data_IF_695967277189
#
_entry.id   IF_695967277189
#
_cell.length_a   1.000
_cell.length_b   1.000
_cell.length_c   1.000
_cell.angle_alpha   90.00
_cell.angle_beta   90.00
_cell.angle_gamma   90.00
#
_symmetry.space_group_name_H-M   'P 1'
#
loop_
_entity.id
_entity.type
_entity.pdbx_description
1 polymer ?
#
# COMPACT_ATOMS: atom_id res chain seq x y z
N UNK A 1 21.24 -12.42 -53.91
CA UNK A 1 22.24 -13.24 -52.86
C UNK A 1 22.28 -12.31 -51.71
N UNK A 2 21.38 -12.61 -50.57
CA UNK A 2 21.28 -11.41 -49.41
C UNK A 2 21.09 -12.28 -47.76
N UNK A 3 21.73 -11.51 -46.96
CA UNK A 3 22.43 -11.47 -45.93
C UNK A 3 21.88 -12.25 -44.68
N UNK A 4 22.42 -13.36 -43.86
CA UNK A 4 22.00 -13.98 -43.22
C UNK A 4 22.32 -13.07 -41.51
N UNK A 5 21.47 -12.76 -40.54
CA UNK A 5 21.08 -12.23 -39.64
C UNK A 5 22.33 -12.28 -38.41
N UNK A 6 22.58 -11.29 -37.51
CA UNK A 6 23.50 -11.11 -36.88
C UNK A 6 23.89 -12.04 -35.63
N UNK A 7 22.76 -13.01 -35.51
CA UNK A 7 22.62 -13.50 -33.90
C UNK A 7 22.99 -15.08 -34.12
N UNK A 8 23.98 -15.31 -34.52
CA UNK A 8 24.53 -16.78 -35.04
C UNK A 8 26.04 -16.45 -34.88
N UNK A 9 27.10 -15.57 -34.53
CA UNK A 9 28.41 -15.60 -33.70
C UNK A 9 28.69 -16.26 -32.73
N UNK A 10 29.09 -17.50 -32.26
CA UNK A 10 30.41 -18.03 -31.71
C UNK A 10 30.31 -18.77 -30.51
N UNK A 11 30.07 -19.73 -30.20
CA UNK A 11 30.35 -20.56 -29.56
C UNK A 11 31.93 -20.82 -29.88
N UNK A 12 33.03 -20.79 -29.10
CA UNK A 12 34.27 -21.72 -29.61
C UNK A 12 35.09 -21.02 -27.85
N UNK A 13 35.24 -22.37 -27.21
CA UNK A 13 36.20 -23.35 -27.10
C UNK A 13 38.01 -22.75 -27.01
N UNK A 14 38.65 -22.58 -25.68
CA UNK A 14 40.11 -22.59 -25.88
C UNK A 14 40.52 -23.31 -25.12
N UNK A 15 40.90 -24.48 -25.75
CA UNK A 15 42.09 -25.37 -25.11
C UNK A 15 43.16 -25.60 -23.68
N UNK A 16 43.24 -25.78 -23.14
CA UNK A 16 44.49 -25.98 -21.89
C UNK A 16 45.44 -26.03 -22.94
N UNK A 17 46.91 -25.19 -21.97
CA UNK A 17 48.19 -26.30 -21.37
C UNK A 17 48.51 -26.37 -20.10
N UNK A 18 48.41 -27.62 -19.90
CA UNK A 18 49.00 -28.33 -18.85
C UNK A 18 49.85 -28.17 -18.09
N UNK A 19 50.70 -27.56 -16.41
CA UNK A 19 51.74 -27.99 -15.60
C UNK A 19 52.65 -26.92 -15.11
N UNK A 20 53.17 -26.66 -14.16
CA UNK A 20 53.34 -27.61 -13.01
C UNK A 20 52.87 -27.06 -11.61
N UNK A 21 52.73 -28.82 -10.87
CA UNK A 21 52.46 -28.72 -9.57
C UNK A 21 53.29 -28.03 -8.91
N UNK A 22 52.65 -27.03 -7.97
CA UNK A 22 53.57 -26.88 -6.11
C UNK A 22 52.19 -27.46 -5.28
N UNK A 23 53.04 -27.96 -4.23
CA UNK A 23 52.60 -28.38 -3.33
C UNK A 23 52.70 -27.56 -2.03
N UNK A 24 51.51 -26.61 -2.06
CA UNK A 24 51.28 -25.52 -0.74
C UNK A 24 50.47 -26.44 0.07
N UNK A 25 51.05 -27.00 0.84
CA UNK A 25 50.33 -26.67 2.38
C UNK A 25 50.32 -26.10 3.15
N UNK A 26 49.12 -25.10 3.05
CA UNK A 26 48.27 -24.16 3.90
C UNK A 26 47.10 -24.20 4.19
N UNK A 27 46.81 -24.25 6.11
CA UNK A 27 45.92 -24.87 6.92
C UNK A 27 44.38 -24.51 6.53
N UNK A 28 43.89 -25.28 6.67
CA UNK A 28 42.34 -25.15 6.74
C UNK A 28 42.02 -24.62 7.60
N UNK A 29 41.86 -23.33 7.41
CA UNK A 29 41.46 -22.35 8.38
C UNK A 29 39.76 -22.56 8.39
N UNK A 30 39.65 -23.18 9.53
CA UNK A 30 37.72 -23.39 9.50
C UNK A 30 37.27 -21.85 9.60
N UNK A 31 36.98 -21.25 8.13
CA UNK A 31 36.01 -20.69 7.42
C UNK A 31 34.80 -20.92 8.34
N UNK A 32 35.13 -20.20 9.69
CA UNK A 32 33.27 -20.18 10.04
C UNK A 32 32.47 -19.73 9.03
N UNK A 33 31.82 -20.30 8.61
CA UNK A 33 30.15 -20.23 8.02
C UNK A 33 29.85 -19.46 9.13
N UNK A 34 29.69 -18.43 8.70
CA UNK A 34 28.77 -17.25 9.70
C UNK A 34 27.39 -17.81 8.77
N UNK A 35 27.04 -18.79 9.76
CA UNK A 35 25.83 -18.95 9.70
C UNK A 35 24.88 -17.18 9.51
N UNK A 36 24.52 -17.40 7.60
CA UNK A 36 23.89 -16.20 7.69
C UNK A 36 22.61 -16.49 8.56
N UNK A 37 22.12 -15.83 8.99
CA UNK A 37 21.51 -15.64 10.56
C UNK A 37 19.80 -15.56 9.15
N UNK A 38 19.30 -16.62 9.34
CA UNK A 38 18.05 -16.83 8.60
C UNK A 38 17.57 -15.60 8.97
N UNK A 39 16.88 -15.04 7.98
CA UNK A 39 15.88 -13.72 8.46
C UNK A 39 15.28 -13.57 9.15
N UNK A 40 14.97 -13.01 10.36
CA UNK A 40 14.29 -13.14 11.65
C UNK A 40 12.81 -12.62 11.37
N UNK A 41 12.34 -13.87 11.00
CA UNK A 41 10.88 -14.05 10.51
C UNK A 41 9.92 -13.99 12.02
N UNK A 42 9.27 -12.88 12.29
CA UNK A 42 8.48 -12.67 13.10
C UNK A 42 7.46 -12.98 12.90
N UNK A 43 6.55 -13.49 13.94
CA UNK A 43 4.69 -13.55 14.29
C UNK A 43 4.34 -12.63 14.19
N UNK A 44 2.80 -11.92 13.85
CA UNK A 44 2.01 -11.36 14.21
C UNK A 44 1.58 -11.36 16.23
N UNK A 45 1.57 -11.96 16.96
CA UNK A 45 1.98 -12.00 17.94
C UNK A 45 3.33 -11.64 18.80
N UNK A 46 4.28 -12.35 17.91
CA UNK A 46 5.74 -11.28 18.61
C UNK A 46 5.76 -10.07 18.41
N UNK A 47 5.20 -9.61 17.30
CA UNK A 47 5.41 -7.88 17.41
C UNK A 47 4.51 -7.33 18.34
N UNK A 48 3.38 -7.82 18.27
CA UNK A 48 1.96 -7.28 19.39
C UNK A 48 2.82 -7.22 20.65
N UNK A 49 3.25 -8.31 20.93
CA UNK A 49 3.67 -8.00 22.80
C UNK A 49 4.89 -7.30 22.72
N UNK A 50 5.54 -6.93 21.74
CA UNK A 50 6.44 -6.32 22.26
C UNK A 50 6.16 -4.71 22.31
N UNK A 51 4.91 -4.71 21.74
CA UNK A 51 4.91 -3.59 21.50
C UNK A 51 3.57 -2.71 22.92
N UNK A 52 3.00 -3.97 23.29
CA UNK A 52 1.85 -3.79 24.44
C UNK A 52 2.64 -4.98 25.20
N UNK A 53 3.15 -4.40 26.58
CA UNK A 53 2.99 -4.95 27.74
C UNK A 53 1.81 -5.58 28.10
N UNK A 54 2.40 -6.95 28.82
CA UNK A 54 1.42 -8.19 29.39
C UNK A 54 0.03 -7.41 29.91
N UNK A 55 -0.42 -6.48 30.34
CA UNK A 55 -1.30 -6.15 31.32
C UNK A 55 -2.30 -5.96 30.41
N UNK A 56 -2.32 -5.51 29.13
CA UNK A 56 -3.76 -5.26 27.91
C UNK A 56 -4.08 -5.92 27.27
N UNK A 57 -4.11 -7.75 27.95
CA UNK A 57 -4.25 -8.15 27.13
C UNK A 57 -5.93 -8.86 26.67
N UNK A 58 -6.82 -7.85 27.05
CA UNK A 58 -8.75 -7.54 26.56
C UNK A 58 -8.10 -7.13 25.00
N UNK A 59 -7.45 -6.21 24.45
CA UNK A 59 -7.50 -6.19 23.35
C UNK A 59 -7.18 -7.28 22.18
N UNK A 60 -9.08 -6.89 21.63
CA UNK A 60 -9.26 -7.68 20.33
C UNK A 60 -8.77 -7.43 19.24
N UNK A 61 -7.37 -7.16 19.28
CA UNK A 61 -6.72 -6.34 18.12
C UNK A 61 -7.13 -6.69 16.88
N UNK A 62 -7.47 -6.24 16.07
CA UNK A 62 -7.89 -6.69 14.88
C UNK A 62 -6.42 -6.35 14.13
N UNK A 63 -6.07 -8.06 13.97
CA UNK A 63 -4.99 -8.84 12.92
C UNK A 63 -4.63 -7.96 11.73
N UNK A 64 -5.56 -7.98 11.48
CA UNK A 64 -5.63 -7.59 9.58
C UNK A 64 -5.31 -6.04 9.77
N UNK A 65 -4.95 -4.95 10.45
CA UNK A 65 -4.92 -4.07 10.50
C UNK A 65 -3.30 -3.52 9.64
N UNK A 66 -3.41 -2.30 8.74
CA UNK A 66 -1.55 -2.02 8.94
C UNK A 66 -1.05 -0.96 9.76
N UNK A 67 -1.85 0.01 10.66
CA UNK A 67 -1.89 0.74 11.48
C UNK A 67 -1.83 0.46 12.61
N UNK A 68 -0.83 0.38 13.67
CA UNK A 68 -1.09 0.01 15.01
C UNK A 68 0.19 0.92 15.94
N UNK A 69 -0.60 1.26 17.14
CA UNK A 69 -0.32 2.07 18.49
C UNK A 69 0.27 1.19 19.20
N UNK A 70 0.73 1.73 20.46
CA UNK A 70 1.18 0.68 21.52
C UNK A 70 1.00 1.66 22.78
N UNK A 71 1.28 0.42 23.81
CA UNK A 71 0.83 1.10 25.18
C UNK A 71 1.74 2.70 25.83
N UNK A 72 2.92 2.75 25.33
CA UNK A 72 3.51 3.68 25.63
C UNK A 72 3.09 5.19 24.84
N UNK A 73 2.94 4.77 23.49
CA UNK A 73 2.41 5.93 22.57
C UNK A 73 1.02 6.18 21.68
N UNK A 74 0.07 6.85 22.38
CA UNK A 74 -1.17 7.42 21.57
C UNK A 74 -1.36 7.48 19.79
N UNK A 75 -0.11 7.69 19.44
CA UNK A 75 -0.19 7.68 17.90
C UNK A 75 0.59 6.55 17.32
N UNK A 76 0.77 6.59 16.19
CA UNK A 76 1.67 5.49 15.27
C UNK A 76 2.79 4.71 16.21
N UNK A 77 2.80 3.28 16.53
CA UNK A 77 3.81 3.11 16.49
C UNK A 77 4.59 1.86 15.83
N UNK A 78 4.36 1.14 14.50
CA UNK A 78 4.47 0.63 13.92
C UNK A 78 3.90 0.70 13.31
N UNK A 79 3.97 -0.39 12.05
CA UNK A 79 3.11 -0.41 10.58
C UNK A 79 3.79 -1.99 9.88
N UNK A 80 2.21 -2.78 9.92
CA UNK A 80 2.48 -4.05 8.81
C UNK A 80 1.98 -4.12 7.10
N UNK A 81 2.98 -4.18 6.57
CA UNK A 81 2.54 -4.57 5.05
C UNK A 81 2.15 -5.90 4.94
N UNK A 82 0.98 -5.86 4.01
CA UNK A 82 0.63 -7.30 3.68
C UNK A 82 0.86 -7.74 2.59
N UNK A 83 1.26 -9.10 1.73
CA UNK A 83 1.42 -9.28 0.68
C UNK A 83 0.57 -8.88 -0.55
N UNK A 84 0.69 -7.86 -1.67
CA UNK A 84 0.24 -7.36 -2.64
C UNK A 84 -1.24 -6.66 -2.06
N UNK A 85 -1.40 -5.87 -1.01
CA UNK A 85 -2.05 -4.87 -0.14
C UNK A 85 -1.66 -3.91 -0.44
N UNK A 86 -0.11 -3.51 -0.53
CA UNK A 86 0.08 -2.07 -0.97
C UNK A 86 1.42 -2.26 -2.22
N UNK A 87 0.82 -2.22 -3.30
CA UNK A 87 1.22 -2.63 -4.53
C UNK A 87 2.23 -1.28 -5.11
N UNK A 88 1.93 0.24 -4.36
CA UNK A 88 2.93 1.04 -4.48
C UNK A 88 4.26 1.10 -3.37
N UNK A 89 4.37 0.46 -2.27
CA UNK A 89 5.41 0.15 -1.46
C UNK A 89 7.09 0.33 -1.93
N UNK A 90 6.65 -1.25 -2.87
CA UNK A 90 8.77 -1.59 -3.44
C UNK A 90 8.78 -0.07 -4.54
N UNK A 91 8.39 0.73 -5.11
CA UNK A 91 8.64 1.47 -5.72
C UNK A 91 8.62 2.86 -5.59
N UNK A 92 7.46 3.51 -4.73
CA UNK A 92 7.38 4.67 -3.82
C UNK A 92 7.18 4.84 -2.21
N UNK A 93 7.30 3.68 -1.79
CA UNK A 93 7.11 3.56 -0.11
C UNK A 93 6.18 4.21 0.17
N UNK A 94 4.59 4.07 -0.88
CA UNK A 94 3.33 4.93 -0.66
C UNK A 94 2.47 3.20 0.40
N UNK A 95 1.51 3.69 0.94
CA UNK A 95 0.26 2.79 1.14
C UNK A 95 -0.53 3.63 1.58
N UNK A 96 -1.81 2.68 1.41
CA UNK A 96 -2.94 3.47 1.27
C UNK A 96 -3.93 3.07 2.07
N UNK A 97 -4.61 3.97 3.31
CA UNK A 97 -5.32 2.97 4.71
C UNK A 97 -6.67 3.45 4.64
N UNK A 98 -7.59 3.00 5.70
CA UNK A 98 -8.86 3.17 5.64
C UNK A 98 -9.41 3.14 7.05
N UNK A 99 -8.24 2.87 7.51
CA UNK A 99 -8.82 2.28 9.51
C UNK A 99 -7.87 3.21 9.45
N UNK A 100 -8.14 3.25 11.30
CA UNK A 100 -6.68 3.60 12.03
C UNK A 100 -5.73 5.12 12.18
N UNK A 101 -6.98 6.00 11.14
CA UNK A 101 -6.56 7.25 10.51
C UNK A 101 -6.08 8.07 11.76
N UNK A 102 -6.56 7.89 12.71
CA UNK A 102 -6.34 8.79 14.04
C UNK A 102 -4.96 8.42 14.87
N UNK A 103 -4.49 7.76 14.48
CA UNK A 103 -2.67 7.19 14.81
C UNK A 103 -1.89 8.06 14.06
N UNK A 104 -2.38 8.45 12.83
CA UNK A 104 -1.60 9.25 11.83
C UNK A 104 -1.57 11.18 12.46
N UNK A 105 0.08 11.54 12.50
CA UNK A 105 -0.03 12.93 12.92
C UNK A 105 -0.54 13.55 12.24
N UNK A 106 -1.01 15.10 12.71
CA UNK A 106 -1.32 15.75 12.03
C UNK A 106 -0.92 16.26 10.75
N UNK A 107 -1.41 16.74 9.65
CA UNK A 107 -0.92 17.80 8.29
C UNK A 107 -0.54 19.27 9.02
N UNK A 108 0.76 19.45 8.77
CA UNK A 108 1.28 20.75 9.31
C UNK A 108 0.62 22.07 8.16
N UNK A 109 -0.37 23.06 9.16
CA UNK A 109 -0.95 24.04 8.41
C UNK A 109 0.25 24.59 7.65
N UNK A 110 0.27 24.59 6.43
CA UNK A 110 0.84 25.77 5.73
C UNK A 110 0.24 27.12 5.89
N UNK A 111 0.65 28.32 6.61
CA UNK A 111 -0.29 29.36 6.73
C UNK A 111 0.00 30.28 5.25
N UNK A 112 0.39 29.35 4.44
CA UNK A 112 0.74 30.10 3.04
C UNK A 112 -0.52 30.30 1.95
N UNK A 113 -1.61 30.01 2.82
CA UNK A 113 -2.92 30.11 2.39
C UNK A 113 -3.79 31.43 2.72
N UNK A 114 -3.20 32.44 3.19
CA UNK A 114 -3.62 33.54 3.74
C UNK A 114 -2.51 34.82 3.75
N UNK A 115 -2.55 34.95 2.29
CA UNK A 115 -2.52 36.68 1.67
C UNK A 115 -2.81 36.59 -0.02
N UNK A 116 -4.25 36.04 -0.30
CA UNK A 116 -4.63 36.97 -1.73
C UNK A 116 -6.20 36.97 -1.38
N UNK A 117 -6.51 38.40 -0.81
CA UNK A 117 -7.37 38.62 -0.93
C UNK A 117 -7.94 40.06 0.18
N UNK A 118 -7.28 41.30 -0.39
CA UNK A 118 -7.65 42.79 -0.03
C UNK A 118 -7.00 43.67 -0.17
N UNK A 119 -6.66 44.08 -1.42
CA UNK A 119 -6.62 45.35 -1.85
C UNK A 119 -6.75 46.00 -3.01
N UNK A 120 -7.97 46.11 -3.56
CA UNK A 120 -8.24 46.81 -4.80
C UNK A 120 -9.86 47.56 -4.34
N UNK A 121 -10.05 47.89 -3.41
CA UNK A 121 -11.11 48.88 -3.64
C UNK A 121 -11.06 49.87 -3.09
N UNK A 122 -10.49 51.50 -3.98
CA UNK A 122 -10.63 52.85 -4.19
C UNK A 122 -9.40 53.08 -5.44
N UNK A 123 -10.42 53.55 -6.11
CA UNK A 123 -10.41 54.88 -7.07
C UNK A 123 -11.38 54.94 -7.90
N UNK A 124 -12.28 56.10 -7.68
CA UNK A 124 -13.47 56.42 -8.64
C UNK A 124 -13.28 57.26 -9.96
N UNK A 125 -14.09 56.38 -10.95
CA UNK A 125 -15.14 57.19 -11.62
C UNK A 125 -14.15 58.05 -13.01
N UNK A 126 -14.88 57.89 -13.86
CA UNK A 126 -15.08 58.90 -15.24
C UNK A 126 -13.95 58.58 -16.11
N UNK A 127 -14.64 57.83 -17.54
CA UNK A 127 -14.57 57.99 -18.52
C UNK A 127 -15.68 57.52 -19.66
N UNK A 128 -17.32 57.92 -19.59
CA UNK A 128 -18.02 57.20 -20.43
C UNK A 128 -17.92 57.75 -21.88
N UNK A 129 -17.76 56.73 -22.74
CA UNK A 129 -18.00 57.09 -24.27
C UNK A 129 -18.16 56.52 -25.48
N UNK A 130 -18.69 55.51 -25.97
CA UNK A 130 -19.13 55.46 -27.47
C UNK A 130 -18.07 54.47 -28.27
N UNK A 131 -18.64 52.81 -28.44
CA UNK A 131 -18.87 52.58 -30.05
C UNK A 131 -19.47 51.37 -30.07
N UNK A 132 -20.59 52.13 -30.52
CA UNK A 132 -21.90 50.62 -31.05
C UNK A 132 -20.95 50.69 -32.67
N UNK A 133 -20.95 49.37 -32.89
CA UNK A 133 -20.85 48.82 -34.37
C UNK A 133 -21.49 47.45 -34.48
N UNK A 134 -22.54 47.52 -34.88
CA UNK A 134 -23.65 46.59 -35.11
C UNK A 134 -22.84 45.84 -36.36
N UNK A 135 -23.36 44.93 -37.36
CA UNK A 135 -23.67 43.89 -38.46
C UNK A 135 -22.32 43.00 -38.83
N UNK A 136 -22.12 41.91 -39.46
CA UNK A 136 -23.37 40.99 -40.14
C UNK A 136 -22.87 40.41 -41.24
N UNK A 137 -23.63 38.96 -41.78
CA UNK A 137 -23.66 38.60 -42.98
C UNK A 137 -22.20 37.21 -42.74
N UNK A 138 -23.13 35.68 -43.18
CA UNK A 138 -22.37 34.82 -43.85
C UNK A 138 -23.56 33.51 -43.55
N UNK A 139 -24.31 33.05 -43.62
CA UNK A 139 -25.32 32.36 -44.74
C UNK A 139 -24.32 31.60 -45.18
N UNK A 140 -25.35 29.85 -44.74
CA UNK A 140 -25.09 28.78 -45.10
C UNK A 140 -25.99 27.68 -44.78
N UNK A 141 -27.63 27.69 -44.86
CA UNK A 141 -27.81 26.19 -44.41
C UNK A 141 -28.07 25.81 -45.88
N UNK A 142 -28.42 25.01 -46.22
CA UNK A 142 -29.90 23.86 -45.82
C UNK A 142 -29.83 22.76 -44.59
N UNK A 143 -30.63 22.62 -43.86
CA UNK A 143 -31.92 22.28 -43.97
C UNK A 143 -32.18 20.84 -44.62
N UNK A 144 -32.39 19.40 -43.43
CA UNK A 144 -33.67 18.87 -44.19
C UNK A 144 -33.81 17.54 -43.13
N UNK A 145 -34.97 18.05 -41.46
CA UNK A 145 -35.83 17.26 -41.34
C UNK A 145 -35.09 15.85 -40.60
N UNK A 146 -35.87 15.48 -39.54
CA UNK A 146 -37.39 15.60 -38.82
C UNK A 146 -37.01 14.34 -37.85
N UNK A 147 -38.11 15.31 -36.32
CA UNK A 147 -38.89 14.54 -35.52
C UNK A 147 -38.00 13.79 -34.44
N UNK A 148 -38.56 14.79 -33.35
CA UNK A 148 -39.49 13.94 -32.07
C UNK A 148 -39.32 14.77 -31.12
N UNK A 149 -40.80 15.26 -31.07
CA UNK A 149 -41.07 16.42 -29.74
C UNK A 149 -41.62 15.26 -28.62
N UNK A 150 -40.98 15.34 -27.52
CA UNK A 150 -41.69 15.19 -26.07
C UNK A 150 -40.88 16.16 -25.33
N UNK A 151 -41.82 17.28 -25.52
CA UNK A 151 -41.97 18.41 -23.70
C UNK A 151 -42.34 17.70 -22.28
N UNK A 152 -41.76 17.87 -21.59
CA UNK A 152 -42.19 17.42 -19.98
C UNK A 152 -41.31 17.96 -19.05
N UNK A 153 -41.30 19.47 -19.51
CA UNK A 153 -40.83 20.67 -18.14
C UNK A 153 -40.94 20.16 -16.77
N UNK A 154 -39.81 19.15 -16.21
CA UNK A 154 -40.09 19.63 -14.39
C UNK A 154 -38.46 19.57 -14.28
N UNK A 155 -38.47 20.99 -14.22
CA UNK A 155 -37.27 21.69 -13.97
C UNK A 155 -36.79 21.83 -12.40
N UNK A 156 -36.47 20.01 -11.79
CA UNK A 156 -36.21 19.94 -10.68
C UNK A 156 -34.54 20.66 -10.68
N UNK A 157 -34.26 21.78 -10.31
CA UNK A 157 -33.31 22.84 -9.99
C UNK A 157 -32.21 21.65 -9.41
N UNK A 158 -31.19 21.14 -9.97
CA UNK A 158 -29.77 20.52 -9.21
C UNK A 158 -29.26 21.99 -7.77
N UNK A 159 -29.59 21.05 -7.08
CA UNK A 159 -28.82 21.87 -5.96
C UNK A 159 -26.83 21.39 -6.40
N UNK A 160 -26.70 22.47 -7.36
CA UNK A 160 -24.91 22.71 -7.38
C UNK A 160 -24.76 23.15 -5.76
N UNK A 161 -24.65 22.55 -5.12
CA UNK A 161 -23.64 22.66 -3.98
C UNK A 161 -22.49 21.56 -3.60
N UNK A 162 -21.70 21.71 -4.56
CA UNK A 162 -20.12 21.26 -4.57
C UNK A 162 -19.97 22.20 -3.18
N UNK A 163 -19.87 21.82 -2.47
CA UNK A 163 -18.82 21.62 -0.99
C UNK A 163 -18.21 20.70 -1.10
N UNK A 164 -17.27 20.62 -2.11
CA UNK A 164 -16.34 19.86 -2.33
C UNK A 164 -14.96 20.08 -1.35
N UNK A 165 -15.15 19.07 -0.25
CA UNK A 165 -14.51 19.02 0.84
C UNK A 165 -12.92 19.22 0.06
N UNK A 166 -12.00 19.90 0.55
CA UNK A 166 -10.61 20.21 -0.75
C UNK A 166 -9.84 18.86 0.29
N UNK A 167 -9.23 18.19 -0.83
CA UNK A 167 -8.54 17.33 -0.44
C UNK A 167 -7.12 17.94 0.42
N UNK A 168 -6.63 17.53 1.64
CA UNK A 168 -5.57 17.99 2.11
C UNK A 168 -4.23 17.50 2.22
N UNK A 169 -3.28 18.32 2.26
CA UNK A 169 -2.15 17.11 1.63
C UNK A 169 -1.58 18.15 2.46
N UNK A 170 0.05 17.91 2.56
CA UNK A 170 0.88 18.66 3.21
C UNK A 170 2.02 17.34 4.18
N UNK A 171 2.91 17.85 4.43
CA UNK A 171 4.32 17.24 5.83
C UNK A 171 3.46 17.15 6.84
N UNK A 172 3.48 15.66 7.44
CA UNK A 172 3.22 15.61 9.38
C UNK A 172 3.46 16.70 9.97
N UNK A 173 2.77 16.87 10.97
CA UNK A 173 3.48 17.32 12.45
C UNK A 173 4.77 16.60 12.48
N UNK A 174 5.94 16.92 13.52
CA UNK A 174 6.93 16.42 13.94
C UNK A 174 6.28 14.85 14.87
N UNK A 175 6.99 13.69 14.43
CA UNK A 175 6.76 12.16 14.85
C UNK A 175 7.89 11.76 15.33
N UNK A 176 7.81 10.80 16.10
CA UNK A 176 8.84 9.36 15.96
C UNK A 176 9.37 8.83 14.89
N UNK A 177 9.98 8.17 14.54
CA UNK A 177 10.45 6.90 13.49
C UNK A 177 10.03 5.84 14.19
N UNK A 178 9.12 4.98 13.28
CA UNK A 178 8.35 3.39 14.12
C UNK A 178 9.03 2.72 12.77
N UNK A 179 9.10 1.38 13.50
CA UNK A 179 9.11 0.23 12.67
C UNK A 179 8.18 0.03 11.38
N UNK A 180 9.30 -0.80 10.44
CA UNK A 180 7.85 -1.68 9.39
C UNK A 180 8.25 -2.96 9.12
N UNK A 181 7.40 -4.03 9.00
CA UNK A 181 7.13 -5.09 8.88
C UNK A 181 6.51 -5.56 7.39
N UNK A 182 7.14 -6.48 6.72
CA UNK A 182 6.62 -6.44 5.50
C UNK A 182 6.44 -8.18 5.49
N UNK A 183 5.43 -9.05 4.92
CA UNK A 183 4.68 -10.29 5.29
C UNK A 183 5.70 -10.73 3.91
N UNK A 184 6.36 -11.65 4.02
CA UNK A 184 7.14 -12.66 3.38
C UNK A 184 5.69 -13.92 2.69
N UNK A 185 6.13 -14.04 1.39
CA UNK A 185 5.32 -14.92 0.76
C UNK A 185 6.35 -16.58 1.20
N UNK A 186 5.57 -17.24 2.48
CA UNK A 186 6.45 -18.23 2.58
C UNK A 186 5.93 -19.64 1.70
N UNK A 187 7.20 -20.10 1.07
CA UNK A 187 6.78 -21.25 0.12
C UNK A 187 6.01 -22.18 1.01
N UNK A 188 6.00 -23.32 0.36
CA UNK A 188 5.08 -24.39 0.69
C UNK A 188 5.56 -25.26 1.99
N UNK A 189 6.64 -24.86 2.20
CA UNK A 189 7.09 -25.88 3.71
C UNK A 189 7.14 -24.57 4.60
N UNK A 190 6.96 -23.39 4.40
CA UNK A 190 7.04 -22.59 5.74
C UNK A 190 5.90 -22.55 6.81
N UNK A 191 6.38 -23.21 7.96
CA UNK A 191 5.03 -22.99 9.17
C UNK A 191 4.84 -21.33 9.25
N UNK A 192 3.46 -21.22 8.53
CA UNK A 192 3.12 -19.88 8.39
C UNK A 192 2.33 -19.04 9.84
N UNK A 193 2.88 -19.41 10.69
CA UNK A 193 2.90 -18.11 11.87
C UNK A 193 3.98 -17.31 11.98
N UNK A 194 5.16 -17.40 11.22
CA UNK A 194 6.40 -16.40 11.17
C UNK A 194 6.30 -15.99 9.83
N UNK A 195 5.74 -14.95 9.64
CA UNK A 195 5.64 -14.47 8.34
C UNK A 195 6.32 -12.75 7.68
N UNK A 196 6.16 -11.87 8.80
CA UNK A 196 6.81 -10.79 8.67
C UNK A 196 8.49 -10.45 8.92
N UNK A 197 8.87 -9.64 8.05
CA UNK A 197 10.40 -9.54 8.37
C UNK A 197 9.99 -7.71 8.53
N UNK A 198 11.32 -7.81 9.45
CA UNK A 198 11.68 -6.11 9.76
C UNK A 198 12.25 -5.44 8.41
N UNK A 199 12.02 -4.50 8.32
CA UNK A 199 12.51 -3.90 6.60
C UNK A 199 13.38 -2.67 6.78
N UNK A 200 13.12 -2.18 8.74
CA UNK A 200 13.97 -0.66 8.75
C UNK A 200 12.39 0.30 9.80
N UNK A 201 13.67 1.21 10.23
CA UNK A 201 12.87 2.57 10.67
C UNK A 201 12.34 3.34 10.01
N UNK A 202 11.07 3.77 9.42
CA UNK A 202 11.01 4.90 8.67
C UNK A 202 9.96 6.21 9.52
N UNK A 203 10.14 6.98 8.36
CA UNK A 203 9.15 8.16 8.61
C UNK A 203 8.01 8.27 7.89
N UNK A 204 6.94 9.13 8.04
CA UNK A 204 6.20 9.45 7.36
C UNK A 204 6.80 11.03 6.57
N UNK A 205 7.08 11.23 4.93
CA UNK A 205 7.51 12.13 4.65
C UNK A 205 6.11 12.85 3.98
N UNK A 206 4.68 12.35 4.02
CA UNK A 206 3.83 13.29 3.00
C UNK A 206 2.42 12.35 3.55
N UNK A 207 1.78 13.09 3.72
CA UNK A 207 0.09 12.84 4.37
C UNK A 207 -0.84 13.35 2.78
N UNK A 208 -1.52 12.87 2.35
CA UNK A 208 -2.84 13.24 2.05
C UNK A 208 -4.11 12.19 2.03
N UNK A 209 -4.98 13.38 2.93
CA UNK A 209 -6.58 12.97 3.04
C UNK A 209 -6.96 13.47 2.00
N UNK A 210 -8.02 11.80 1.61
CA UNK A 210 -8.89 11.95 0.30
C UNK A 210 -10.11 11.59 1.05
N UNK A 211 -11.29 12.73 0.65
CA UNK A 211 -12.61 12.37 1.27
C UNK A 211 -13.16 11.51 0.64
N UNK A 212 -14.55 10.76 1.28
CA UNK A 212 -15.03 10.02 0.62
C UNK A 212 -15.88 10.18 -0.32
N UNK A 213 -15.98 9.48 -1.61
CA UNK A 213 -16.48 9.59 -3.27
C UNK A 213 -15.88 10.91 -3.72
N UNK A 214 -14.45 11.51 -3.60
CA UNK A 214 -13.98 12.66 -3.68
C UNK A 214 -13.41 12.21 -5.36
N UNK A 215 -13.22 12.53 -6.06
CA UNK A 215 -12.68 12.05 -7.45
C UNK A 215 -10.69 11.40 -7.98
N UNK A 216 -10.16 12.04 -6.68
CA UNK A 216 -8.79 11.56 -6.02
C UNK A 216 -8.83 10.34 -5.55
N UNK A 217 -9.87 9.59 -4.27
CA UNK A 217 -9.82 8.67 -4.04
C UNK A 217 -10.74 7.38 -5.16
N UNK A 218 -11.54 8.08 -6.11
CA UNK A 218 -11.93 7.16 -7.21
C UNK A 218 -10.42 6.27 -7.37
N UNK A 219 -9.96 7.40 -8.41
CA UNK A 219 -9.22 7.60 -9.38
C UNK A 219 -7.81 6.76 -8.79
N UNK A 220 -7.32 6.66 -7.29
CA UNK A 220 -6.26 6.30 -6.20
C UNK A 220 -6.48 4.67 -6.07
N UNK A 221 -8.54 4.47 -5.33
CA UNK A 221 -8.55 2.95 -5.44
C UNK A 221 -8.44 2.30 -7.08
N UNK A 222 -9.20 3.04 -8.56
CA UNK A 222 -8.25 2.75 -9.67
C UNK A 222 -7.06 2.05 -9.47
N UNK A 223 -6.17 2.77 -9.57
CA UNK A 223 -4.76 2.48 -9.39
C UNK A 223 -4.45 1.81 -8.69
N UNK A 224 -5.12 1.44 -7.07
CA UNK A 224 -4.41 0.62 -6.39
C UNK A 224 -4.86 -0.90 -6.94
N UNK A 225 -6.33 -1.38 -7.78
CA UNK A 225 -6.59 -2.11 -8.04
C UNK A 225 -6.16 -2.87 -9.24
N UNK A 226 -5.12 -1.74 -10.13
CA UNK A 226 -4.20 -2.35 -11.28
C UNK A 226 -2.98 -3.30 -11.08
N UNK A 227 -3.36 -4.49 -11.65
CA UNK A 227 -1.95 -5.34 -11.19
C UNK A 227 -1.25 -5.68 -12.72
N UNK A 228 0.24 -5.23 -12.38
CA UNK A 228 0.99 -5.28 -13.75
C UNK A 228 1.56 -6.53 -13.83
N UNK A 229 1.68 -7.07 -14.64
CA UNK A 229 1.91 -8.90 -14.95
C UNK A 229 3.30 -8.75 -15.03
N UNK A 230 3.83 -9.73 -14.95
CA UNK A 230 5.13 -9.91 -15.11
C UNK A 230 5.95 -9.64 -16.72
N UNK A 231 5.11 -9.05 -17.47
CA UNK A 231 5.27 -8.75 -18.84
C UNK A 231 5.06 -7.49 -19.08
N UNK A 232 4.48 -6.59 -17.74
CA UNK A 232 4.75 -5.14 -17.96
C UNK A 232 2.94 -4.70 -18.31
N UNK A 233 2.23 -5.61 -18.56
CA UNK A 233 0.40 -5.73 -18.88
C UNK A 233 -0.05 -5.70 -17.79
N UNK A 234 -1.05 -4.76 -17.49
CA UNK A 234 -1.68 -4.02 -16.70
C UNK A 234 -3.06 -4.73 -16.46
N UNK A 235 -3.11 -5.50 -15.62
CA UNK A 235 -4.80 -6.07 -15.51
C UNK A 235 -5.69 -5.56 -14.41
N UNK A 236 -6.76 -5.02 -14.72
CA UNK A 236 -7.96 -4.55 -13.59
C UNK A 236 -8.12 -5.72 -12.93
N UNK A 237 -7.93 -5.70 -11.95
CA UNK A 237 -8.38 -6.49 -10.45
C UNK A 237 -10.06 -6.28 -10.51
N UNK A 238 -10.95 -6.95 -10.82
CA UNK A 238 -12.62 -7.15 -10.64
C UNK A 238 -12.47 -7.35 -9.48
N UNK A 239 -13.22 -5.86 -8.50
CA UNK A 239 -13.61 -5.88 -7.05
C UNK A 239 -14.97 -5.58 -7.25
N UNK A 240 -15.83 -6.61 -6.47
CA UNK A 240 -16.89 -6.41 -6.51
C UNK A 240 -18.11 -4.80 -6.35
N UNK A 241 -19.36 -4.95 -6.88
CA UNK A 241 -19.73 -3.26 -7.16
C UNK A 241 -20.00 -3.17 -5.14
N UNK A 242 -20.22 -3.78 -4.79
CA UNK A 242 -20.27 -3.67 -3.18
C UNK A 242 -19.39 -3.60 -2.36
N UNK A 243 -18.28 -4.10 -2.72
CA UNK A 243 -16.58 -3.57 -2.64
C UNK A 243 -16.25 -2.14 -2.86
N UNK A 244 -16.68 -1.98 -3.96
CA UNK A 244 -16.25 -0.54 -4.13
C UNK A 244 -17.36 0.52 -3.39
N UNK A 245 -18.57 0.52 -3.52
CA UNK A 245 -19.17 1.28 -3.11
C UNK A 245 -19.01 1.47 -1.27
N UNK A 246 -18.62 0.08 -0.68
CA UNK A 246 -17.82 0.26 0.82
C UNK A 246 -16.79 0.61 1.03
N UNK A 247 -15.80 0.65 -0.06
CA UNK A 247 -14.44 1.24 -0.37
C UNK A 247 -14.71 3.12 0.11
N UNK A 248 -15.34 3.70 -1.09
CA UNK A 248 -15.86 4.68 -1.14
C UNK A 248 -16.57 5.46 0.04
N UNK A 249 -17.52 4.82 0.53
CA UNK A 249 -18.19 5.49 1.77
C UNK A 249 -17.14 5.49 2.83
N UNK A 250 -15.63 6.01 2.92
CA UNK A 250 -14.88 5.97 3.93
C UNK A 250 -13.93 6.80 3.70
N UNK A 251 -13.01 7.84 4.86
CA UNK A 251 -12.11 8.57 4.14
C UNK A 251 -10.75 7.50 4.08
N UNK A 252 -10.11 8.04 3.11
CA UNK A 252 -8.78 7.25 3.17
C UNK A 252 -7.59 8.51 3.00
N UNK A 253 -6.69 7.63 3.67
CA UNK A 253 -5.38 8.45 3.43
C UNK A 253 -4.03 7.70 2.93
N UNK A 254 -3.55 8.11 2.00
CA UNK A 254 -2.14 8.25 0.97
C UNK A 254 -0.99 8.54 2.16
N UNK A 255 -0.21 7.81 2.49
CA UNK A 255 0.93 7.56 3.36
C UNK A 255 2.18 7.58 2.31
N UNK A 256 2.75 8.76 2.52
CA UNK A 256 4.20 8.23 1.36
C UNK A 256 5.16 8.38 2.51
N UNK A 257 6.04 7.18 3.25
CA UNK A 257 7.64 6.77 3.83
C UNK A 257 8.37 7.08 3.41
N UNK A 258 9.49 7.11 4.06
CA UNK A 258 11.12 7.54 4.01
C UNK A 258 11.67 6.44 4.66
N UNK A 259 12.84 5.96 4.71
CA UNK A 259 13.95 5.42 5.20
C UNK A 259 14.33 6.48 6.30
N UNK A 260 14.62 6.37 7.62
CA UNK A 260 15.07 6.97 8.72
C UNK A 260 16.21 6.17 8.84
N UNK A 261 17.45 6.64 8.08
CA UNK A 261 18.89 6.05 8.54
C UNK A 261 19.31 6.81 9.48
N UNK A 262 19.18 7.62 10.31
CA UNK A 262 19.33 8.09 11.55
C UNK A 262 18.87 6.90 13.21
N UNK A 263 17.98 7.22 12.26
CA UNK A 263 17.03 6.05 13.03
C UNK A 263 17.46 4.37 13.57
N UNK A 264 17.70 4.23 12.03
CA UNK A 264 18.16 2.56 11.77
C UNK A 264 19.51 2.83 12.05
N UNK A 265 20.12 3.64 12.24
CA UNK A 265 21.69 3.70 12.98
C UNK A 265 21.91 3.76 13.99
N UNK A 266 21.11 4.48 14.84
CA UNK A 266 20.83 4.63 16.28
C UNK A 266 20.40 3.35 17.06
N UNK A 267 19.11 2.87 16.71
CA UNK A 267 18.46 2.15 17.10
C UNK A 267 18.84 0.33 16.68
N UNK A 268 19.49 0.50 15.65
CA UNK A 268 19.84 -0.95 15.20
C UNK A 268 18.40 -2.03 14.76
N UNK A 269 18.41 -2.80 14.93
CA UNK A 269 17.96 -4.39 14.26
C UNK A 269 17.00 -4.05 15.43
N UNK A 270 15.67 -4.40 15.12
CA UNK A 270 14.81 -4.58 15.97
C UNK A 270 14.66 -6.21 16.65
N UNK A 271 14.72 -6.42 17.77
CA UNK A 271 15.22 -7.60 18.58
C UNK A 271 14.18 -7.64 19.34
N UNK A 272 12.80 -8.21 18.55
CA UNK A 272 11.57 -8.80 19.55
C UNK A 272 11.81 -10.21 20.21
N UNK A 273 11.68 -10.82 21.09
CA UNK A 273 11.91 -11.61 21.62
C UNK A 273 10.57 -13.14 21.10
N UNK A 274 11.46 -14.07 21.25
CA UNK A 274 10.54 -14.97 20.30
C UNK A 274 9.90 -15.33 21.32
N UNK A 275 8.52 -15.76 21.20
CA UNK A 275 7.72 -16.60 22.05
C UNK A 275 7.59 -17.80 21.26
N UNK A 276 7.77 -19.07 22.30
CA UNK A 276 8.24 -19.89 21.97
C UNK A 276 6.18 -20.72 21.66
N UNK A 277 5.97 -20.94 20.53
CA UNK A 277 4.53 -21.40 20.62
C UNK A 277 4.31 -22.31 21.70
N UNK A 278 3.54 -22.03 22.64
CA UNK A 278 3.10 -23.33 23.45
C UNK A 278 2.10 -24.77 22.30
N UNK A 279 2.71 -25.33 22.75
CA UNK A 279 2.21 -26.81 21.77
C UNK A 279 1.03 -26.39 21.58
N UNK A 280 0.71 -26.48 20.52
CA UNK A 280 -1.49 -25.91 20.03
C UNK A 280 -1.73 -27.10 21.24
N UNK A 281 -2.63 -26.32 21.80
CA UNK A 281 -3.26 -27.36 22.96
C UNK A 281 -4.05 -28.07 21.40
N UNK A 282 -4.04 -29.53 21.25
CA UNK A 282 -4.64 -30.19 20.49
C UNK A 282 -6.15 -29.94 20.81
N UNK A 283 -6.25 -29.47 19.67
CA UNK A 283 -7.48 -28.67 19.50
C UNK A 283 -8.88 -30.03 19.78
N UNK A 284 -9.14 -30.23 21.09
CA UNK A 284 -9.74 -31.70 21.51
C UNK A 284 -11.53 -31.58 20.82
N UNK A 285 -11.51 -31.47 20.33
CA UNK A 285 -12.71 -31.25 19.00
C UNK A 285 -13.46 -31.38 17.88
N UNK A 286 -12.53 -30.54 16.93
CA UNK A 286 -12.72 -31.05 15.44
C UNK A 286 -12.19 -32.82 14.84
N UNK A 287 -12.35 -33.54 15.07
CA UNK A 287 -12.13 -34.93 14.06
C UNK A 287 -13.01 -34.28 12.56
N UNK A 288 -11.67 -34.89 11.98
CA UNK A 288 -11.69 -34.48 10.44
C UNK A 288 -12.71 -34.96 10.03
N UNK A 289 -12.91 -34.61 8.79
CA UNK A 289 -13.91 -35.79 8.07
C UNK A 289 -13.16 -36.82 7.47
N UNK A 290 -12.35 -37.32 7.13
CA UNK A 290 -11.52 -38.06 6.96
C UNK A 290 -11.19 -39.41 8.24
N UNK A 291 -11.18 -38.51 9.21
CA UNK A 291 -11.35 -39.24 10.63
C UNK A 291 -12.52 -40.00 11.16
N UNK A 292 -13.87 -38.88 10.50
CA UNK A 292 -15.08 -39.98 10.76
C UNK A 292 -15.08 -40.48 10.16
N UNK A 293 -14.98 -40.33 8.22
CA UNK A 293 -15.00 -41.63 7.64
C UNK A 293 -14.02 -42.65 7.97
N UNK A 294 -13.20 -42.14 8.64
CA UNK A 294 -12.12 -43.38 8.88
C UNK A 294 -12.95 -44.58 10.04
N UNK A 295 -13.52 -44.19 10.71
CA UNK A 295 -14.13 -44.78 12.01
C UNK A 295 -15.34 -45.15 11.33
N UNK A 296 -16.16 -44.50 10.56
CA UNK A 296 -17.17 -45.50 9.84
C UNK A 296 -16.95 -46.50 8.94
N UNK A 297 -15.61 -46.30 8.54
CA UNK A 297 -15.28 -48.03 7.58
C UNK A 297 -14.85 -48.77 8.98
N UNK A 298 -14.36 -48.70 10.11
CA UNK A 298 -14.38 -49.18 11.18
C UNK A 298 -14.76 -50.07 11.82
N UNK A 299 -16.00 -49.69 12.02
CA UNK A 299 -16.92 -49.77 12.89
C UNK A 299 -18.22 -50.99 12.21
N UNK A 300 -17.78 -51.70 11.33
CA UNK A 300 -18.66 -52.74 10.76
C UNK A 300 -18.51 -54.28 10.98
N UNK A 301 -17.52 -54.76 12.14
CA UNK A 301 -17.17 -55.86 11.94
C UNK A 301 -16.73 -56.19 13.20
N UNK A 302 -17.93 -56.20 14.03
CA UNK A 302 -18.25 -56.96 15.67
C UNK A 302 -19.98 -57.10 15.52
N UNK A 303 -20.18 -58.19 15.13
CA UNK A 303 -21.30 -58.92 15.29
C UNK A 303 -21.19 -60.70 14.63
#
# INVERSE_FOLDING_TARGET
MASLPPALRTKQQTSEPVLPSVETTSPFSHVKDEEEASPSLYSLREIHEHFWQEDDRNHDSDHNTTLHSSSENAGLAWVLLFHGANPQWESNNVIFVKSNLHLLPNIKETNDAQEVDTEIENDREINTKAAKVNLLLGAGLPQVVESAENEAEESAALPSSDHAIPVREGPPESHSAFPVFAQQINGPQGNGVRSFKFIGWHKIARLEILPPKSAALVHMLSKKWEKVDRYGRVHQRQRNQKGWEDSLKHKWTVVKMVLDEGANEEKGPLEIQRIDQEPEQENSGGRSVNEMLAALRMGSNEE
#
